data_IF_931228432268
#
_entry.id   IF_931228432268
#
_cell.length_a   1.000
_cell.length_b   1.000
_cell.length_c   1.000
_cell.angle_alpha   90.00
_cell.angle_beta   90.00
_cell.angle_gamma   90.00
#
_symmetry.space_group_name_H-M   'P 1'
#
loop_
_entity.id
_entity.type
_entity.pdbx_description
1 polymer ?
#
# COMPACT_ATOMS: atom_id res chain seq x y z
N UNK A 1 18.93 3.17 21.77
CA UNK A 1 17.52 2.74 21.80
C UNK A 1 16.97 4.22 21.31
N UNK A 2 16.30 4.36 20.07
CA UNK A 2 15.75 5.55 19.30
C UNK A 2 14.61 6.25 19.81
N UNK A 3 14.00 7.20 19.34
CA UNK A 3 12.75 7.89 19.22
C UNK A 3 11.60 7.64 18.84
N UNK A 4 10.84 6.80 18.83
CA UNK A 4 9.12 7.08 18.45
C UNK A 4 8.40 7.82 18.35
N UNK A 5 8.77 8.34 16.91
CA UNK A 5 7.51 10.05 17.00
C UNK A 5 6.24 9.14 16.42
N UNK A 6 5.30 9.44 17.66
CA UNK A 6 3.70 8.97 17.13
C UNK A 6 2.76 10.80 16.83
N UNK A 7 2.28 10.28 15.84
CA UNK A 7 1.34 11.34 15.55
C UNK A 7 -0.08 10.79 16.12
N UNK A 8 -0.47 11.64 17.27
CA UNK A 8 -1.49 11.59 18.37
C UNK A 8 -2.78 12.20 17.75
N UNK A 9 -2.40 13.56 17.03
CA UNK A 9 -3.30 13.92 16.35
C UNK A 9 -3.27 15.05 15.74
N UNK A 10 -4.25 14.85 14.29
CA UNK A 10 -4.53 15.50 12.77
C UNK A 10 -5.46 16.26 12.39
N UNK A 11 -5.54 17.34 12.25
CA UNK A 11 -6.65 17.83 12.05
C UNK A 11 -6.09 19.07 11.09
N UNK A 12 -7.28 19.43 10.29
CA UNK A 12 -7.58 20.19 9.36
C UNK A 12 -8.61 20.84 9.20
N UNK A 13 -9.09 21.98 9.25
CA UNK A 13 -9.95 22.24 9.32
C UNK A 13 -11.00 22.09 8.06
N UNK A 14 -12.32 21.96 8.54
CA UNK A 14 -13.35 21.54 7.83
C UNK A 14 -13.24 22.38 5.90
N UNK A 15 -13.42 23.63 6.59
CA UNK A 15 -13.25 24.60 5.15
C UNK A 15 -11.86 24.51 4.47
N UNK A 16 -10.79 23.72 4.79
CA UNK A 16 -9.29 23.45 4.17
C UNK A 16 -9.76 22.11 3.40
N UNK A 17 -10.38 21.47 3.50
CA UNK A 17 -10.72 19.88 3.25
C UNK A 17 -10.11 19.85 1.89
N UNK A 18 -9.67 18.68 1.08
CA UNK A 18 -9.24 18.54 -0.51
C UNK A 18 -8.14 19.17 -0.99
N UNK A 19 -8.11 20.38 0.01
CA UNK A 19 -6.63 20.78 -0.23
C UNK A 19 -5.34 21.03 -0.27
N UNK A 20 -5.37 19.12 0.00
CA UNK A 20 -3.84 18.79 0.46
C UNK A 20 -2.97 19.09 1.14
N UNK A 21 -3.20 19.75 2.34
CA UNK A 21 -3.05 20.40 3.88
C UNK A 21 -2.76 18.90 4.40
N UNK A 22 -3.37 17.75 4.88
CA UNK A 22 -3.63 16.74 5.58
C UNK A 22 -2.24 16.07 5.36
N UNK A 23 -2.31 15.94 3.45
CA UNK A 23 -0.65 15.38 3.03
C UNK A 23 0.40 16.15 3.23
N UNK A 24 0.42 17.38 2.96
CA UNK A 24 1.53 18.43 3.56
C UNK A 24 2.12 18.14 4.98
N UNK A 25 0.88 18.19 5.73
CA UNK A 25 1.27 18.38 7.21
C UNK A 25 2.05 16.72 7.35
N UNK A 26 1.38 15.54 7.12
CA UNK A 26 2.18 14.09 7.75
C UNK A 26 3.41 14.20 6.64
N UNK A 27 3.57 14.58 5.58
CA UNK A 27 4.33 14.74 4.96
C UNK A 27 5.49 15.39 5.77
N UNK A 28 5.38 16.56 6.14
CA UNK A 28 6.40 17.84 7.10
C UNK A 28 7.04 16.61 8.34
N UNK A 29 5.92 16.36 8.80
CA UNK A 29 6.54 14.76 9.99
C UNK A 29 7.74 13.98 9.52
N UNK A 30 7.14 13.13 8.17
CA UNK A 30 8.76 12.21 7.68
C UNK A 30 9.60 13.02 6.94
N UNK A 31 9.33 14.21 6.71
CA UNK A 31 10.66 14.84 6.13
C UNK A 31 11.49 15.35 7.71
N UNK A 32 11.13 15.53 8.79
CA UNK A 32 11.19 15.74 10.34
C UNK A 32 11.85 14.54 10.61
N UNK A 33 11.34 13.47 10.68
CA UNK A 33 11.54 12.09 11.30
C UNK A 33 13.33 11.52 9.95
N UNK A 34 13.16 12.08 8.77
CA UNK A 34 14.48 11.91 8.26
C UNK A 34 15.27 12.42 8.08
N UNK A 35 15.55 13.38 9.16
CA UNK A 35 16.61 14.85 9.16
C UNK A 35 16.68 14.38 11.14
N UNK A 36 16.61 13.20 11.52
CA UNK A 36 16.38 12.87 12.98
C UNK A 36 17.23 11.90 13.20
N UNK A 37 18.31 11.57 13.49
CA UNK A 37 19.32 11.07 13.88
C UNK A 37 18.96 9.39 14.54
N UNK A 38 17.91 10.70 16.15
CA UNK A 38 17.42 9.47 16.95
C UNK A 38 16.06 8.63 16.61
N UNK A 39 15.59 9.63 15.61
CA UNK A 39 14.27 8.70 15.24
C UNK A 39 14.55 7.50 14.68
N UNK A 40 13.66 6.61 14.94
CA UNK A 40 13.56 5.51 14.30
C UNK A 40 12.64 4.90 13.19
N UNK A 41 11.07 4.93 13.98
CA UNK A 41 10.32 5.41 12.84
C UNK A 41 8.66 6.30 13.28
N UNK A 42 8.05 6.45 12.71
CA UNK A 42 6.81 7.21 12.59
C UNK A 42 5.59 6.75 12.73
N UNK A 43 4.91 6.59 13.88
CA UNK A 43 3.35 5.80 14.02
C UNK A 43 2.55 6.60 14.34
N UNK A 44 1.44 5.98 14.36
CA UNK A 44 -0.28 6.97 14.54
C UNK A 44 -1.06 6.30 15.56
N UNK A 45 -1.51 7.40 16.43
CA UNK A 45 -2.18 6.30 17.64
C UNK A 45 -3.65 6.42 16.99
N UNK A 46 -4.21 5.19 16.66
CA UNK A 46 -5.66 5.13 16.46
C UNK A 46 -6.18 5.79 15.10
N UNK A 47 -5.40 5.47 14.24
CA UNK A 47 -6.05 6.13 12.90
C UNK A 47 -6.90 5.88 12.35
N UNK A 48 -8.17 6.81 12.17
CA UNK A 48 -9.27 6.43 11.53
C UNK A 48 -9.18 6.39 9.88
N UNK A 49 -9.76 5.60 8.98
CA UNK A 49 -9.77 5.28 8.55
C UNK A 49 -9.24 5.89 6.79
N UNK A 50 -9.68 7.11 7.02
CA UNK A 50 -9.20 8.29 6.02
C UNK A 50 -7.50 8.94 6.02
N UNK A 51 -7.29 8.53 7.64
CA UNK A 51 -5.78 8.79 8.28
C UNK A 51 -5.19 7.62 7.02
N UNK A 52 -6.15 6.29 7.58
CA UNK A 52 -4.96 5.18 6.78
C UNK A 52 -4.89 5.71 5.44
N UNK A 53 -5.87 5.89 5.23
CA UNK A 53 -5.72 6.33 3.37
C UNK A 53 -4.83 7.21 2.90
N UNK A 54 -4.40 8.31 3.54
CA UNK A 54 -3.89 9.11 3.45
C UNK A 54 -2.14 8.71 3.70
N UNK A 55 -2.04 7.87 5.05
CA UNK A 55 -0.70 7.39 5.24
C UNK A 55 0.00 6.28 4.38
N UNK A 56 -0.83 5.37 3.80
CA UNK A 56 -0.53 3.83 3.08
C UNK A 56 -0.15 5.22 1.65
N UNK A 57 -0.47 6.08 0.91
CA UNK A 57 -0.64 7.05 -0.32
C UNK A 57 1.04 8.09 0.39
N UNK A 58 1.52 8.01 1.34
CA UNK A 58 2.85 9.07 1.91
C UNK A 58 3.61 7.99 1.78
N UNK A 59 3.49 6.81 2.63
CA UNK A 59 4.35 5.37 2.93
C UNK A 59 4.94 4.86 1.16
N UNK A 60 3.73 4.89 0.68
CA UNK A 60 4.10 4.05 -0.59
C UNK A 60 5.07 5.43 -1.52
N UNK A 61 4.60 6.66 -1.49
CA UNK A 61 5.24 7.47 -1.83
C UNK A 61 6.68 7.28 -1.44
N UNK A 62 7.12 7.96 -0.50
CA UNK A 62 8.19 7.74 0.21
C UNK A 62 9.06 6.14 -0.43
N UNK A 63 8.81 5.28 -0.08
CA UNK A 63 8.59 4.07 -0.90
C UNK A 63 9.50 4.20 -2.29
N UNK A 64 8.24 4.24 -2.77
CA UNK A 64 8.85 4.33 -4.42
C UNK A 64 10.18 5.05 -4.94
N UNK A 65 10.04 6.39 -4.39
CA UNK A 65 11.22 7.04 -4.57
C UNK A 65 12.67 6.75 -4.16
N UNK A 66 12.74 5.49 -3.01
CA UNK A 66 13.58 5.02 -2.37
C UNK A 66 13.83 3.72 -2.82
N UNK A 67 13.37 3.27 -3.21
CA UNK A 67 13.57 1.77 -3.60
C UNK A 67 14.38 1.66 -4.50
N UNK A 68 14.89 2.46 -5.71
CA UNK A 68 16.03 2.24 -6.81
C UNK A 68 17.11 2.10 -5.89
N UNK A 69 17.51 3.06 -4.28
CA UNK A 69 18.78 3.13 -3.79
C UNK A 69 18.65 1.62 -2.61
N UNK A 70 17.03 1.39 -2.24
CA UNK A 70 17.59 0.06 -1.59
C UNK A 70 18.06 -1.45 -2.19
N UNK A 71 19.00 -1.86 -1.51
CA UNK A 71 19.66 -2.73 -1.91
C UNK A 71 19.28 -3.89 -0.72
N UNK A 72 18.47 -4.71 -1.09
CA UNK A 72 18.21 -5.87 -0.41
C UNK A 72 19.94 -7.08 0.25
N UNK A 73 19.96 -7.38 1.40
CA UNK A 73 21.34 -8.08 1.57
C UNK A 73 21.20 -9.33 0.90
N UNK A 74 19.93 -9.49 0.99
CA UNK A 74 19.42 -10.83 -0.21
C UNK A 74 19.41 -10.32 -1.57
N UNK A 75 19.24 -9.47 -2.55
CA UNK A 75 18.87 -9.23 -3.69
C UNK A 75 17.52 -8.97 -4.02
N UNK A 76 16.80 -9.25 -2.87
CA UNK A 76 14.99 -9.37 -3.01
C UNK A 76 14.33 -8.22 -3.59
N UNK A 77 14.89 -7.11 -3.51
CA UNK A 77 14.25 -5.78 -3.97
C UNK A 77 15.18 -5.30 -5.25
N UNK A 78 16.00 -5.70 -6.13
CA UNK A 78 16.39 -5.23 -7.39
C UNK A 78 14.98 -5.16 -8.39
N UNK A 79 15.18 -3.59 -8.92
CA UNK A 79 14.13 -3.50 -10.50
C UNK A 79 13.67 -4.32 -10.98
N UNK A 80 14.50 -5.18 -11.45
CA UNK A 80 14.24 -6.60 -12.35
C UNK A 80 13.30 -7.28 -11.77
N UNK A 81 13.71 -7.65 -10.68
CA UNK A 81 12.49 -8.45 -9.56
C UNK A 81 10.86 -8.41 -9.67
N UNK A 82 10.08 -7.01 -10.51
CA UNK A 82 9.28 -7.25 -10.98
C UNK A 82 8.71 -8.21 -12.02
N UNK A 83 9.89 -9.36 -12.26
CA UNK A 83 9.60 -10.39 -13.19
C UNK A 83 8.37 -11.18 -12.29
N UNK A 84 7.52 -11.99 -13.91
CA UNK A 84 6.48 -12.48 -13.36
C UNK A 84 6.29 -13.38 -12.77
N UNK A 85 7.34 -14.46 -12.23
CA UNK A 85 7.25 -15.54 -11.67
C UNK A 85 7.23 -15.70 -10.29
N UNK A 86 7.82 -14.67 -9.27
CA UNK A 86 8.01 -14.36 -7.82
C UNK A 86 7.58 -13.46 -7.55
N UNK A 87 6.01 -13.15 -7.32
CA UNK A 87 5.73 -12.87 -6.09
C UNK A 87 6.10 -12.95 -4.85
N UNK A 88 7.83 -12.59 -4.45
CA UNK A 88 8.30 -12.69 -3.50
C UNK A 88 7.65 -11.57 -2.37
N UNK A 89 7.39 -12.17 -1.44
CA UNK A 89 7.22 -12.23 0.50
C UNK A 89 8.72 -11.06 0.30
N UNK A 90 8.11 -9.92 1.37
CA UNK A 90 9.37 -8.63 1.69
C UNK A 90 9.09 -10.05 3.06
N UNK A 91 10.57 -10.26 3.37
CA UNK A 91 10.78 -10.96 4.77
C UNK A 91 10.63 -10.00 5.33
N UNK A 92 10.27 -10.66 7.19
CA UNK A 92 10.32 -9.52 7.86
C UNK A 92 11.60 -8.93 8.59
N UNK A 93 12.71 -9.71 8.09
CA UNK A 93 14.06 -8.99 8.22
C UNK A 93 14.58 -7.85 7.04
N UNK A 94 14.24 -8.01 6.17
CA UNK A 94 14.01 -7.02 5.15
C UNK A 94 13.04 -5.98 5.10
N UNK A 95 12.15 -6.61 5.83
CA UNK A 95 11.01 -5.50 5.90
C UNK A 95 11.29 -4.14 7.08
N UNK A 96 11.84 -4.71 8.17
CA UNK A 96 12.74 -3.94 9.32
C UNK A 96 13.75 -3.22 8.82
N UNK A 97 14.54 -3.86 7.84
CA UNK A 97 16.02 -2.65 7.35
C UNK A 97 15.31 -1.59 6.56
N UNK A 98 14.58 -1.80 5.97
CA UNK A 98 13.93 -0.68 4.82
C UNK A 98 12.98 0.09 5.85
N UNK A 99 12.33 -0.20 6.67
CA UNK A 99 11.61 0.29 7.68
C UNK A 99 12.36 1.30 8.50
N UNK A 100 13.46 1.13 9.30
CA UNK A 100 14.48 1.86 9.43
C UNK A 100 15.13 2.57 8.36
N UNK A 101 15.24 2.55 7.37
CA UNK A 101 15.45 3.42 6.51
C UNK A 101 14.63 4.65 5.70
N UNK A 102 13.42 4.16 6.04
CA UNK A 102 12.32 5.48 5.70
C UNK A 102 11.56 5.90 6.65
N UNK A 103 12.26 5.55 8.05
CA UNK A 103 11.27 5.96 9.29
C UNK A 103 9.59 5.43 9.01
N UNK A 104 9.78 4.12 8.86
CA UNK A 104 8.00 4.00 8.04
C UNK A 104 8.12 2.75 9.22
N UNK A 105 6.88 2.07 9.71
CA UNK A 105 6.83 1.21 10.58
C UNK A 105 6.63 -0.13 9.55
N UNK A 106 7.16 -1.24 10.39
CA UNK A 106 7.85 -2.40 8.94
C UNK A 106 6.14 -2.83 8.15
N UNK A 107 5.50 -2.91 9.39
CA UNK A 107 3.84 -3.31 8.83
C UNK A 107 3.59 -2.69 7.98
N UNK A 108 3.43 -1.41 7.91
CA UNK A 108 2.96 0.02 6.67
C UNK A 108 3.78 -0.66 5.59
N UNK A 109 5.24 -0.25 5.66
CA UNK A 109 6.62 -0.63 4.27
C UNK A 109 5.70 -2.07 3.36
N UNK A 110 5.52 -3.12 4.36
CA UNK A 110 4.56 -4.33 3.24
C UNK A 110 3.37 -3.75 2.64
N UNK A 111 2.90 -2.84 3.29
CA UNK A 111 1.45 -2.15 2.45
C UNK A 111 2.02 -1.77 1.42
N UNK A 112 3.28 -0.69 1.33
CA UNK A 112 3.88 -0.28 0.64
C UNK A 112 4.48 -0.62 -1.05
N UNK A 113 4.85 -2.09 -0.82
CA UNK A 113 5.62 -2.81 -1.34
C UNK A 113 4.42 -3.68 -1.90
N UNK A 114 3.21 -3.88 -1.18
CA UNK A 114 1.99 -4.44 -2.11
C UNK A 114 1.42 -3.45 -2.77
N UNK A 115 1.52 -2.24 -2.75
CA UNK A 115 1.33 -1.49 -4.00
C UNK A 115 1.94 -1.33 -4.35
N UNK A 116 3.29 -1.35 -4.83
CA UNK A 116 3.77 -1.05 -5.53
C UNK A 116 4.25 -2.16 -6.58
N UNK A 117 3.78 -3.39 -6.64
CA UNK A 117 3.67 -4.63 -6.77
C UNK A 117 2.48 -4.66 -7.74
N UNK A 118 1.43 -4.14 -7.17
CA UNK A 118 0.10 -4.11 -8.04
C UNK A 118 0.25 -3.14 -9.21
N UNK A 119 1.06 -1.70 -8.95
CA UNK A 119 1.13 -0.73 -9.93
C UNK A 119 2.50 -1.41 -10.92
N UNK A 120 3.35 -2.22 -10.89
CA UNK A 120 3.91 -3.27 -11.54
C UNK A 120 3.21 -3.66 -12.90
N UNK A 121 2.32 -4.64 -11.87
CA UNK A 121 1.15 -5.44 -12.92
C UNK A 121 0.25 -4.40 -13.86
N UNK A 122 -0.10 -3.52 -13.23
CA UNK A 122 -0.79 -2.36 -13.93
C UNK A 122 -0.45 -2.09 -15.37
N UNK A 123 1.37 -1.12 -14.87
CA UNK A 123 1.98 -1.21 -16.13
C UNK A 123 2.31 -1.59 -17.36
N UNK A 124 2.24 -3.39 -16.77
CA UNK A 124 2.58 -4.28 -18.16
C UNK A 124 1.35 -4.74 -18.94
N UNK A 125 0.26 -3.89 -18.15
CA UNK A 125 -1.05 -4.62 -19.25
C UNK A 125 -0.80 -4.15 -20.91
N UNK A 126 -1.15 -4.87 -21.75
CA UNK A 126 -1.60 -4.51 -22.68
C UNK A 126 -1.83 -3.09 -23.35
N UNK A 127 -1.94 -2.39 -23.75
CA UNK A 127 -2.43 -0.76 -24.21
C UNK A 127 -3.86 -1.65 -24.36
N UNK A 128 -4.59 -1.04 -24.28
CA UNK A 128 -6.45 -1.11 -24.28
C UNK A 128 -6.99 -2.58 -23.35
N UNK A 129 -6.36 -2.97 -22.63
CA UNK A 129 -6.31 -3.76 -21.56
C UNK A 129 -6.89 -2.70 -20.35
N UNK A 130 -8.33 -3.26 -19.84
CA UNK A 130 -8.51 -2.52 -18.43
C UNK A 130 -7.98 -3.00 -17.59
N UNK A 131 -7.64 -2.07 -15.81
CA UNK A 131 -7.15 -3.17 -15.08
C UNK A 131 -8.43 -3.98 -14.77
N UNK A 132 -7.63 -5.05 -13.95
CA UNK A 132 -9.22 -5.93 -13.49
C UNK A 132 -9.76 -5.61 -12.56
N UNK A 133 -11.41 -5.16 -12.83
CA UNK A 133 -12.04 -4.49 -11.72
C UNK A 133 -12.37 -6.00 -10.36
N UNK A 134 -12.10 -7.21 -10.96
CA UNK A 134 -12.72 -7.83 -10.30
C UNK A 134 -10.83 -8.90 -8.95
N UNK A 135 -11.37 -8.78 -8.40
CA UNK A 135 -10.33 -8.69 -6.97
C UNK A 135 -10.13 -10.59 -7.34
N UNK A 136 -10.70 -11.20 -7.87
CA UNK A 136 -10.51 -12.69 -8.37
C UNK A 136 -9.85 -12.96 -9.71
N UNK A 137 -9.07 -12.17 -10.05
CA UNK A 137 -8.70 -12.19 -11.52
C UNK A 137 -7.76 -13.21 -11.64
N UNK A 138 -7.62 -13.90 -12.45
CA UNK A 138 -6.48 -14.81 -13.32
C UNK A 138 -4.99 -14.54 -13.30
N UNK A 139 -5.27 -13.05 -13.69
CA UNK A 139 -4.12 -12.69 -14.11
C UNK A 139 -3.74 -12.11 -12.63
N UNK A 140 -3.86 -11.84 -11.92
CA UNK A 140 -3.68 -11.53 -10.32
C UNK A 140 -3.45 -12.12 -9.42
N UNK A 141 -3.48 -13.57 -9.56
CA UNK A 141 -3.73 -14.96 -9.08
C UNK A 141 -2.51 -14.67 -7.74
N UNK A 142 -1.12 -15.16 -8.57
CA UNK A 142 0.06 -14.71 -7.67
C UNK A 142 0.20 -13.88 -6.02
N UNK A 143 -0.60 -12.61 -6.86
CA UNK A 143 -0.43 -10.91 -6.33
C UNK A 143 -1.20 -11.34 -4.99
N UNK A 144 -2.81 -11.77 -5.63
CA UNK A 144 -3.68 -12.12 -4.44
C UNK A 144 -3.28 -13.23 -3.33
N UNK A 145 -2.77 -14.39 -4.00
CA UNK A 145 -2.11 -15.18 -2.73
C UNK A 145 -1.61 -14.74 -1.80
N UNK A 146 -0.57 -13.38 -2.52
CA UNK A 146 0.59 -12.60 -1.55
C UNK A 146 0.00 -11.87 -0.48
N UNK A 147 -0.99 -11.19 -0.72
CA UNK A 147 -2.22 -10.14 0.15
C UNK A 147 -3.19 -10.79 1.62
N UNK A 148 -3.26 -12.15 0.33
CA UNK A 148 -4.36 -12.92 1.08
C UNK A 148 -3.21 -13.65 2.49
N UNK A 149 -2.12 -14.12 2.18
CA UNK A 149 -1.22 -14.96 3.58
C UNK A 149 -0.64 -13.84 3.99
N UNK A 150 -0.96 -12.22 3.87
CA UNK A 150 -0.55 -11.64 4.96
C UNK A 150 -1.74 -11.11 5.66
N UNK A 151 -2.86 -11.09 5.13
CA UNK A 151 -4.55 -10.65 5.80
C UNK A 151 -4.49 -12.02 7.10
N UNK A 152 -4.04 -13.22 6.39
CA UNK A 152 -4.51 -14.32 7.34
C UNK A 152 -3.46 -14.43 8.14
N UNK A 153 -2.57 -13.84 8.32
CA UNK A 153 -1.25 -13.49 9.73
C UNK A 153 -2.37 -12.40 10.63
N UNK A 154 -2.40 -11.37 10.31
CA UNK A 154 -2.90 -10.09 10.28
C UNK A 154 -4.31 -10.77 10.92
N UNK A 155 -5.22 -11.88 11.02
CA UNK A 155 -6.64 -11.78 11.38
C UNK A 155 -6.42 -13.25 12.01
N UNK A 156 -5.25 -13.44 12.60
CA UNK A 156 -4.98 -15.32 12.30
C UNK A 156 -6.07 -15.38 13.86
N UNK A 157 -6.75 -14.46 14.83
CA UNK A 157 -7.09 -14.56 15.81
C UNK A 157 -8.87 -14.65 15.58
N UNK A 158 -9.49 -14.13 14.56
CA UNK A 158 -10.53 -14.35 13.98
C UNK A 158 -10.46 -15.68 13.21
N UNK A 159 -9.77 -15.94 12.76
CA UNK A 159 -9.31 -17.11 11.42
C UNK A 159 -9.29 -18.34 12.44
N UNK A 160 -8.84 -18.08 13.69
CA UNK A 160 -9.00 -19.41 14.39
C UNK A 160 -10.27 -19.66 15.14
N UNK A 161 -11.54 -18.03 15.76
CA UNK A 161 -12.46 -18.78 16.21
C UNK A 161 -13.49 -19.44 15.07
N UNK A 162 -13.27 -19.09 13.86
CA UNK A 162 -13.86 -19.38 12.89
C UNK A 162 -13.76 -21.39 13.04
N UNK A 163 -13.37 -21.67 13.38
CA UNK A 163 -12.52 -23.05 13.80
C UNK A 163 -12.11 -23.79 12.54
N UNK A 164 -12.98 -25.42 11.95
CA UNK A 164 -12.71 -26.05 11.16
C UNK A 164 -13.43 -25.15 9.69
N UNK A 165 -14.02 -24.78 9.35
CA UNK A 165 -14.77 -24.04 8.69
C UNK A 165 -13.93 -23.43 7.46
N UNK A 166 -13.53 -24.28 6.50
CA UNK A 166 -12.68 -23.57 5.52
C UNK A 166 -13.76 -22.80 4.59
N UNK A 167 -15.07 -23.05 4.26
CA UNK A 167 -15.42 -21.98 3.53
C UNK A 167 -15.72 -20.55 3.90
N UNK A 168 -16.03 -20.40 5.06
CA UNK A 168 -15.51 -19.41 6.36
C UNK A 168 -14.88 -18.86 6.35
N UNK A 169 -13.61 -19.07 6.67
CA UNK A 169 -12.50 -18.63 6.25
C UNK A 169 -12.23 -17.91 5.15
N UNK A 170 -12.23 -18.56 3.79
CA UNK A 170 -12.05 -18.13 2.54
C UNK A 170 -12.80 -16.84 2.01
N UNK A 171 -14.28 -16.86 2.41
CA UNK A 171 -15.00 -15.78 2.41
C UNK A 171 -14.52 -14.98 2.89
N UNK A 172 -14.16 -14.84 4.15
CA UNK A 172 -13.54 -13.80 5.08
C UNK A 172 -12.23 -13.31 4.13
N UNK A 173 -11.26 -14.29 3.70
CA UNK A 173 -10.20 -13.52 3.21
C UNK A 173 -10.25 -12.82 2.01
N UNK A 174 -11.34 -13.49 0.97
CA UNK A 174 -11.89 -13.04 -0.23
C UNK A 174 -12.29 -11.38 0.17
N UNK A 175 -13.12 -11.07 1.05
CA UNK A 175 -13.94 -10.31 1.33
C UNK A 175 -12.34 -9.17 1.72
N UNK A 176 -12.06 -9.55 2.72
CA UNK A 176 -10.69 -8.49 3.30
C UNK A 176 -10.18 -8.72 1.70
N UNK A 177 -9.33 -9.21 0.97
CA UNK A 177 -8.83 -9.03 0.06
C UNK A 177 -9.02 -8.13 -1.27
N UNK A 178 -10.97 -8.20 -1.32
CA UNK A 178 -11.58 -7.35 -2.18
C UNK A 178 -11.32 -6.08 -2.07
N UNK A 179 -11.27 -5.48 -0.38
CA UNK A 179 -11.37 -4.10 0.19
C UNK A 179 -9.93 -3.70 -0.10
N UNK A 180 -9.09 -4.24 0.52
CA UNK A 180 -7.42 -4.53 0.01
C UNK A 180 -7.38 -3.70 -1.31
N UNK A 181 -7.42 -4.41 -2.12
CA UNK A 181 -7.33 -4.04 -3.42
C UNK A 181 -8.22 -2.80 -4.28
N UNK A 182 -9.15 -2.74 -3.79
CA UNK A 182 -10.48 -1.60 -4.26
C UNK A 182 -9.51 -0.15 -3.55
N UNK A 183 -8.71 -0.71 -2.62
CA UNK A 183 -7.85 0.67 -1.69
C UNK A 183 -7.04 1.03 -2.38
N UNK A 184 -6.23 0.22 -2.30
CA UNK A 184 -4.94 0.11 -3.84
C UNK A 184 -5.20 0.25 -4.57
N UNK A 185 -6.12 0.29 -5.46
CA UNK A 185 -6.26 1.56 -7.10
C UNK A 185 -6.83 2.50 -6.90
N UNK A 186 -7.48 2.95 -5.99
CA UNK A 186 -7.81 4.14 -6.06
C UNK A 186 -6.50 4.93 -5.23
N UNK A 187 -5.64 4.79 -4.81
CA UNK A 187 -4.10 5.05 -4.26
C UNK A 187 -3.64 5.39 -5.57
N UNK A 188 -3.85 4.59 -6.68
CA UNK A 188 -2.75 4.18 -7.73
C UNK A 188 -3.29 5.78 -8.70
N UNK A 189 -4.55 5.59 -8.80
CA UNK A 189 -5.39 6.47 -9.17
C UNK A 189 -5.19 7.99 -9.17
N UNK A 190 -5.25 8.16 -7.33
CA UNK A 190 -5.13 9.44 -7.30
C UNK A 190 -3.48 9.66 -7.67
N UNK A 191 -2.62 9.04 -7.15
CA UNK A 191 -1.41 9.52 -7.57
C UNK A 191 -1.07 9.26 -9.28
N UNK A 192 -1.88 9.26 -9.92
CA UNK A 192 -1.82 8.99 -11.56
C UNK A 192 -2.40 10.05 -12.28
N UNK A 193 -3.19 11.09 -11.15
CA UNK A 193 -3.72 12.00 -11.66
C UNK A 193 -2.76 13.14 -11.49
N UNK A 194 -1.69 13.30 -11.18
CA UNK A 194 -0.70 14.07 -11.64
C UNK A 194 -0.66 13.94 -13.00
N UNK A 195 -0.19 15.06 -13.75
CA UNK A 195 -0.13 15.42 -15.27
C UNK A 195 0.31 14.33 -16.36
N UNK A 196 1.35 14.31 -15.49
CA UNK A 196 2.08 13.37 -16.57
C UNK A 196 1.97 11.56 -16.83
N UNK A 197 1.22 11.34 -16.67
CA UNK A 197 0.46 10.09 -17.22
C UNK A 197 -1.24 9.83 -17.07
N UNK A 198 -1.85 10.22 -18.30
CA UNK A 198 -2.80 10.07 -18.25
C UNK A 198 -3.26 8.36 -18.39
N UNK A 199 -4.00 7.74 -17.28
CA UNK A 199 -5.24 6.30 -17.73
C UNK A 199 -6.26 6.63 -18.18
N UNK A 200 -6.39 6.96 -19.83
CA UNK A 200 -7.62 6.83 -20.23
C UNK A 200 -8.80 5.98 -20.03
N UNK A 201 -9.82 6.96 -19.15
CA UNK A 201 -11.19 6.41 -18.85
C UNK A 201 -11.96 6.80 -19.70
N UNK A 202 -12.13 6.80 -20.60
CA UNK A 202 -13.40 7.66 -21.38
C UNK A 202 -15.12 7.04 -21.21
N UNK A 203 -15.72 7.98 -20.03
CA UNK A 203 -16.57 7.97 -20.13
C UNK A 203 -17.55 8.22 -21.19
N UNK A 204 -17.75 7.22 -22.17
CA UNK A 204 -19.19 6.83 -23.09
C UNK A 204 -21.06 7.02 -21.80
N UNK A 205 -21.21 8.30 -21.66
CA UNK A 205 -22.48 8.15 -20.96
C UNK A 205 -23.45 7.49 -22.55
N UNK A 206 -24.02 6.73 -21.64
CA UNK A 206 -25.39 6.16 -21.77
C UNK A 206 -26.31 7.34 -21.85
N UNK A 207 -26.48 8.01 -22.70
CA UNK A 207 -27.64 8.98 -23.34
C UNK A 207 -28.57 8.14 -24.16
N UNK A 208 -29.77 7.43 -23.78
CA UNK A 208 -30.51 7.05 -24.51
C UNK A 208 -32.35 7.11 -23.84
N UNK A 209 -32.54 8.45 -23.92
CA UNK A 209 -33.74 8.63 -24.58
C UNK A 209 -34.78 10.45 -24.82
#
# INVERSE_FOLDING_TARGET
GGTILRICQAVVAPHLHGMGLGRRLVQSVYNFAAHADDVVEVTVENPCPAFVSLRDGIDYGIFRERIAEMVSPEGILSPDHADREKMIFLTEAAAMVFAGCLKIVPSQLVIAYEIWKLEGIIKRLPPGYEVPKDPEDISTRPYRLMVKKRLAREHADILTTMGKNKTKKQEFLVKKYANVYCHYLDLLRRRNHNPEIQITGKNDSIEGK
#
